data_IF_277700114756
#
_entry.id   IF_277700114756
#
_cell.length_a   1.000
_cell.length_b   1.000
_cell.length_c   1.000
_cell.angle_alpha   90.00
_cell.angle_beta   90.00
_cell.angle_gamma   90.00
#
_symmetry.space_group_name_H-M   'P 1'
#
loop_
_entity.id
_entity.type
_entity.pdbx_description
1 polymer ?
#
# COMPACT_ATOMS: atom_id res chain seq x y z
N UNK A 1 4.95 14.98 -11.75
CA UNK A 1 5.24 14.08 -10.74
C UNK A 1 6.32 13.87 -10.52
N UNK A 2 6.50 13.77 -8.95
CA UNK A 2 7.80 13.60 -8.34
C UNK A 2 8.66 12.68 -9.02
N UNK A 3 8.61 11.90 -9.08
CA UNK A 3 9.18 10.18 -9.60
C UNK A 3 9.70 10.67 -11.09
N UNK A 4 9.39 11.06 -12.09
CA UNK A 4 9.61 11.88 -13.06
C UNK A 4 10.77 12.85 -12.86
N UNK A 5 11.09 13.54 -12.01
CA UNK A 5 12.49 14.41 -11.81
C UNK A 5 13.48 13.90 -11.00
N UNK A 6 12.98 12.61 -10.25
CA UNK A 6 14.28 12.17 -9.22
C UNK A 6 14.44 10.72 -10.17
N UNK A 7 14.23 9.71 -10.81
CA UNK A 7 14.36 8.50 -11.18
C UNK A 7 14.66 8.38 -12.74
N UNK A 8 14.45 9.36 -13.32
CA UNK A 8 14.85 9.75 -14.97
C UNK A 8 15.71 8.68 -15.43
N UNK A 9 17.11 8.31 -14.88
CA UNK A 9 17.65 7.51 -15.36
C UNK A 9 17.73 5.97 -15.08
N UNK A 10 16.65 5.74 -14.11
CA UNK A 10 16.41 4.28 -14.49
C UNK A 10 15.40 3.68 -15.39
N UNK A 11 15.41 2.16 -15.48
CA UNK A 11 14.39 1.98 -16.68
C UNK A 11 13.16 1.71 -16.52
N UNK A 12 12.24 2.18 -17.33
CA UNK A 12 10.94 2.35 -17.59
C UNK A 12 10.20 1.07 -16.03
N UNK A 13 10.02 0.14 -16.27
CA UNK A 13 9.47 -0.75 -15.02
C UNK A 13 10.24 -0.16 -13.67
N UNK A 14 11.35 -0.18 -13.39
CA UNK A 14 12.06 0.76 -12.20
C UNK A 14 11.38 1.74 -11.47
N UNK A 15 11.27 2.53 -12.53
CA UNK A 15 10.55 4.04 -12.28
C UNK A 15 8.78 3.78 -11.91
N UNK A 16 7.86 2.82 -12.70
CA UNK A 16 6.45 2.06 -12.63
C UNK A 16 6.96 1.25 -11.18
N UNK A 17 7.55 0.72 -11.14
CA UNK A 17 7.80 0.03 -9.11
C UNK A 17 7.98 0.85 -7.88
N UNK A 18 8.74 1.89 -8.38
CA UNK A 18 8.83 3.08 -7.53
C UNK A 18 8.02 4.04 -7.26
N UNK A 19 7.45 4.30 -8.57
CA UNK A 19 5.68 4.97 -8.39
C UNK A 19 4.77 4.23 -7.65
N UNK A 20 4.23 2.80 -8.01
CA UNK A 20 3.77 2.03 -7.11
C UNK A 20 3.40 2.16 -5.77
N UNK A 21 4.85 1.83 -5.43
CA UNK A 21 5.40 1.80 -4.27
C UNK A 21 4.94 3.20 -3.23
N UNK A 22 5.37 4.28 -4.32
CA UNK A 22 5.15 6.24 -3.57
C UNK A 22 3.42 6.17 -3.29
N UNK A 23 2.58 5.47 -4.26
CA UNK A 23 1.33 5.53 -4.24
C UNK A 23 0.91 4.91 -3.07
N UNK A 24 1.33 3.71 -3.09
CA UNK A 24 0.78 2.77 -1.80
C UNK A 24 0.92 4.15 -0.26
N UNK A 25 2.46 4.34 -0.48
CA UNK A 25 3.13 5.43 1.01
C UNK A 25 2.15 6.39 1.28
N UNK A 26 1.78 6.99 -0.37
CA UNK A 26 0.65 8.60 -0.11
C UNK A 26 -0.55 7.67 0.64
N UNK A 27 -1.37 6.95 0.11
CA UNK A 27 -2.55 6.21 0.43
C UNK A 27 -2.38 5.77 2.16
N UNK A 28 -1.41 5.50 2.79
CA UNK A 28 -0.99 5.11 3.77
C UNK A 28 -0.84 6.44 4.81
N UNK A 29 -0.50 7.41 4.31
CA UNK A 29 -0.23 8.41 4.96
C UNK A 29 -1.53 9.26 5.19
N UNK A 30 -2.54 9.48 4.12
CA UNK A 30 -3.38 10.00 3.81
C UNK A 30 -4.73 9.29 4.98
N UNK A 31 -4.43 7.55 4.86
CA UNK A 31 -5.19 7.15 6.15
C UNK A 31 -4.92 7.52 7.60
N UNK A 32 -3.62 7.57 7.76
CA UNK A 32 -3.07 8.75 8.87
C UNK A 32 -3.78 9.88 9.51
N UNK A 33 -4.67 10.64 8.82
CA UNK A 33 -5.20 11.75 8.71
C UNK A 33 -6.77 11.40 9.42
N UNK A 34 -7.26 10.66 9.39
CA UNK A 34 -8.72 10.10 9.86
C UNK A 34 -8.23 9.98 11.54
N UNK A 35 -9.60 10.66 12.44
CA UNK A 35 -9.60 10.43 13.89
C UNK A 35 -9.53 9.07 14.18
N UNK A 36 -10.31 7.77 13.53
CA UNK A 36 -10.43 6.49 14.16
C UNK A 36 -9.04 5.55 13.85
N UNK A 37 -8.60 6.18 12.90
CA UNK A 37 -7.35 5.70 12.37
C UNK A 37 -6.08 5.74 13.16
N UNK A 38 -6.16 7.37 13.90
CA UNK A 38 -4.95 8.15 14.61
C UNK A 38 -5.64 7.36 15.90
N UNK A 39 -6.64 6.81 16.77
CA UNK A 39 -6.74 6.71 17.72
C UNK A 39 -6.30 4.81 17.85
N UNK A 40 -6.78 4.32 17.00
CA UNK A 40 -6.61 2.92 16.41
C UNK A 40 -4.97 2.66 16.51
N UNK A 41 -4.17 3.38 15.72
CA UNK A 41 -3.00 3.00 16.08
C UNK A 41 -2.25 3.45 17.57
N UNK A 42 -2.95 4.71 17.39
CA UNK A 42 -2.39 5.58 19.13
C UNK A 42 -2.41 3.98 20.21
N UNK A 43 -3.84 3.35 20.52
CA UNK A 43 -4.49 1.81 21.16
C UNK A 43 -3.40 1.33 21.05
N UNK A 44 -2.71 0.72 19.75
CA UNK A 44 -2.34 -0.34 19.07
C UNK A 44 -3.09 -1.45 18.68
N UNK A 45 -4.49 -0.73 18.41
CA UNK A 45 -5.36 -1.75 17.93
C UNK A 45 -5.84 -1.75 16.36
N UNK A 46 -5.01 -1.04 16.03
CA UNK A 46 -4.70 -1.29 14.26
C UNK A 46 -3.55 -0.72 14.06
N UNK A 47 -3.59 -1.57 13.24
CA UNK A 47 -2.02 -1.60 12.03
C UNK A 47 -2.36 -1.15 10.55
N UNK A 48 -2.04 -0.36 9.77
CA UNK A 48 -1.29 0.04 8.26
C UNK A 48 -0.64 -0.62 7.90
N UNK A 49 -1.25 -1.25 6.90
CA UNK A 49 0.26 -2.06 6.18
C UNK A 49 0.16 -1.70 4.48
N UNK A 50 1.15 -1.24 4.03
CA UNK A 50 1.11 -1.07 2.85
C UNK A 50 1.59 -2.39 1.83
N UNK A 51 0.82 -3.29 1.03
CA UNK A 51 0.77 -4.40 0.16
C UNK A 51 0.72 -3.78 -1.38
N UNK A 52 1.19 -5.10 -2.20
CA UNK A 52 1.61 -4.99 -3.67
C UNK A 52 1.07 -6.33 -3.68
N UNK A 53 0.23 -6.45 -5.27
CA UNK A 53 -0.22 -7.59 -5.69
C UNK A 53 0.26 -7.19 -7.20
N UNK A 54 0.95 -8.24 -7.86
CA UNK A 54 1.56 -8.70 -8.83
C UNK A 54 0.47 -10.06 -9.87
N UNK A 55 -0.38 -9.51 -10.20
CA UNK A 55 -1.05 -10.35 -10.97
C UNK A 55 -0.74 -11.56 -12.13
N UNK A 56 1.16 -11.11 -11.87
CA UNK A 56 1.49 -11.43 -13.52
C UNK A 56 2.24 -12.83 -12.83
N UNK A 57 2.87 -12.76 -11.84
CA UNK A 57 3.59 -13.52 -10.84
C UNK A 57 2.80 -13.82 -10.17
N UNK A 58 1.74 -13.42 -9.31
CA UNK A 58 0.51 -14.23 -8.50
C UNK A 58 1.37 -13.78 -7.04
N UNK A 59 2.47 -12.76 -6.94
CA UNK A 59 2.96 -12.46 -6.03
C UNK A 59 2.18 -11.46 -4.99
N UNK A 60 2.28 -11.56 -3.31
CA UNK A 60 1.41 -10.50 -2.94
C UNK A 60 2.88 -10.27 -2.12
N UNK A 61 3.04 -9.07 -1.67
CA UNK A 61 4.53 -8.12 -1.07
C UNK A 61 3.59 -7.24 -0.31
N UNK A 62 4.43 -7.48 1.10
CA UNK A 62 4.04 -6.29 2.08
C UNK A 62 4.95 -5.70 2.79
N UNK A 63 4.32 -4.36 2.87
CA UNK A 63 5.59 -3.57 3.34
C UNK A 63 6.41 -4.28 4.66
N UNK A 64 5.51 -4.64 5.41
CA UNK A 64 5.74 -4.75 6.98
C UNK A 64 5.37 -6.09 7.38
N UNK A 65 5.78 -6.62 8.11
CA UNK A 65 5.47 -8.44 8.12
C UNK A 65 4.10 -7.73 9.25
N UNK A 66 3.37 -8.88 9.28
CA UNK A 66 2.17 -9.43 9.59
C UNK A 66 2.63 -9.68 10.97
N UNK A 67 2.10 -9.17 12.38
CA UNK A 67 2.40 -10.05 14.12
C UNK A 67 1.36 -10.28 14.30
N UNK A 68 0.80 -11.36 14.89
CA UNK A 68 -0.52 -11.91 15.49
C UNK A 68 -1.27 -10.79 16.59
N UNK A 69 -0.76 -9.48 16.73
CA UNK A 69 -0.98 -9.06 18.23
C UNK A 69 -2.43 -7.82 17.72
N UNK A 70 -2.59 -7.27 16.70
CA UNK A 70 -3.55 -6.42 16.16
C UNK A 70 -5.12 -6.92 15.95
N UNK A 71 -6.21 -6.31 16.98
CA UNK A 71 -7.50 -6.36 16.59
C UNK A 71 -8.35 -6.14 15.21
N UNK A 72 -7.74 -5.58 14.39
CA UNK A 72 -7.92 -4.25 12.69
C UNK A 72 -6.62 -4.37 12.25
N UNK A 73 -6.55 -4.58 11.12
CA UNK A 73 -5.19 -4.44 9.77
C UNK A 73 -6.48 -4.26 8.71
N UNK A 74 -5.66 -2.70 8.41
CA UNK A 74 -6.27 -2.26 7.00
C UNK A 74 -4.71 -2.33 6.08
N UNK A 75 -5.76 -2.56 4.79
CA UNK A 75 -3.88 -2.63 3.56
C UNK A 75 -4.46 -1.80 2.77
N UNK A 76 -2.95 -0.78 2.18
CA UNK A 76 -4.01 -0.17 1.17
C UNK A 76 -2.60 -1.10 0.06
N UNK A 77 -3.61 -1.44 -0.97
CA UNK A 77 -3.37 -2.21 -1.70
C UNK A 77 -3.47 -1.90 -3.13
N UNK A 78 -2.42 -1.45 -3.79
CA UNK A 78 -2.08 -1.02 -5.20
C UNK A 78 -2.45 -2.34 -6.23
N UNK A 79 -3.07 -2.42 -7.31
CA UNK A 79 -3.38 -3.96 -7.85
C UNK A 79 -3.10 -3.57 -9.56
N UNK A 80 -2.18 -4.46 -9.87
CA UNK A 80 -1.73 -4.40 -11.06
C UNK A 80 -2.20 -4.98 -12.88
N UNK A 81 -3.11 -4.09 -12.99
CA UNK A 81 -4.11 -5.12 -13.77
C UNK A 81 -3.11 -4.90 -15.20
N UNK A 82 -2.31 -5.81 -15.95
CA UNK A 82 -1.64 -5.41 -16.97
C UNK A 82 -0.88 -4.77 -17.61
N UNK A 83 0.11 -4.31 -18.24
CA UNK A 83 1.16 -3.71 -18.91
C UNK A 83 0.87 -2.62 -19.33
N UNK A 84 -0.59 -2.24 -19.77
CA UNK A 84 -0.79 -1.44 -20.82
C UNK A 84 -1.93 -0.31 -20.15
N UNK A 85 -2.18 -0.67 -19.14
CA UNK A 85 -3.64 0.74 -17.99
C UNK A 85 -3.31 1.51 -17.64
N UNK A 86 -3.06 2.56 -18.37
CA UNK A 86 -2.81 3.81 -17.60
C UNK A 86 -2.99 4.41 -16.47
N UNK A 87 -4.39 3.37 -15.76
CA UNK A 87 -5.42 3.26 -14.39
C UNK A 87 -4.94 2.85 -13.66
N UNK A 88 -4.23 3.25 -12.67
CA UNK A 88 -3.36 2.65 -11.48
C UNK A 88 -4.56 2.56 -10.32
N UNK A 89 -5.32 1.95 -9.78
CA UNK A 89 -5.89 2.34 -8.77
C UNK A 89 -5.84 1.40 -7.26
N UNK A 90 -5.52 2.22 -6.29
CA UNK A 90 -5.19 2.25 -5.15
C UNK A 90 -7.11 1.67 -4.28
N UNK A 91 -7.09 0.27 -3.98
CA UNK A 91 -7.74 -0.05 -2.74
C UNK A 91 -7.44 -0.27 -1.06
N UNK A 92 -8.48 0.29 -0.74
CA UNK A 92 -8.54 0.05 0.91
C UNK A 92 -9.27 -0.72 1.48
N UNK A 93 -8.55 -2.12 1.88
CA UNK A 93 -9.06 -3.23 2.73
C UNK A 93 -9.33 -3.26 3.82
N UNK A 94 -10.30 -3.46 4.73
CA UNK A 94 -10.34 -3.40 5.71
C UNK A 94 -10.55 -5.06 6.58
N UNK A 95 -9.27 -5.77 7.76
CA UNK A 95 -9.43 -7.00 7.96
C UNK A 95 -9.95 -6.87 9.10
N UNK A 96 -11.22 -7.51 9.79
CA UNK A 96 -11.50 -7.89 11.11
C UNK A 96 -10.86 -8.82 11.21
N UNK A 97 -9.77 -9.11 12.40
CA UNK A 97 -9.14 -10.02 13.13
C UNK A 97 -10.14 -10.89 14.15
N UNK A 98 -11.16 -11.88 14.24
CA UNK A 98 -11.70 -12.76 15.41
C UNK A 98 -11.03 -12.24 16.36
N UNK A 99 -11.33 -12.40 17.52
CA UNK A 99 -10.28 -12.40 19.07
C UNK A 99 -10.51 -13.36 19.31
#
# INVERSE_FOLDING_TARGET
MKVKKEHASVPFDDQCSILEKEAVNVSLENLKTYPFVKEGLANGTLKLIGAHYDFVSGEFLTWKKLLHHHKYIYYTILLRTYRYAPEQSTYIYRINRPM
#
